data_IF_722616234653
#
_entry.id   IF_722616234653
#
_cell.length_a   1.000
_cell.length_b   1.000
_cell.length_c   1.000
_cell.angle_alpha   90.00
_cell.angle_beta   90.00
_cell.angle_gamma   90.00
#
_symmetry.space_group_name_H-M   'P 1'
#
loop_
_entity.id
_entity.type
_entity.pdbx_description
1 polymer ?
#
# COMPACT_ATOMS: atom_id res chain seq x y z
N UNK A 1 -37.07 -5.01 42.29
CA UNK A 1 -35.49 -4.44 42.14
C UNK A 1 -35.34 -5.68 42.04
N UNK A 2 -35.13 -6.31 40.89
CA UNK A 2 -34.56 -7.70 40.15
C UNK A 2 -33.12 -7.58 39.41
N UNK A 3 -31.87 -7.58 40.09
CA UNK A 3 -30.62 -7.52 39.45
C UNK A 3 -30.03 -8.81 38.55
N UNK A 4 -30.14 -7.69 37.60
CA UNK A 4 -30.01 -8.88 36.10
C UNK A 4 -28.25 -9.40 36.38
N UNK A 5 -28.26 -10.75 36.93
CA UNK A 5 -26.85 -11.06 36.56
C UNK A 5 -26.26 -11.13 35.73
N UNK A 6 -25.32 -10.49 35.23
CA UNK A 6 -24.38 -10.61 33.89
C UNK A 6 -24.16 -12.40 33.86
N UNK A 7 -24.19 -12.81 33.39
CA UNK A 7 -23.76 -14.76 33.09
C UNK A 7 -21.96 -14.23 32.79
N UNK A 8 -21.39 -15.06 33.22
CA UNK A 8 -19.98 -15.00 32.44
C UNK A 8 -20.22 -15.79 31.42
N UNK A 9 -19.70 -15.47 30.03
CA UNK A 9 -19.19 -15.80 29.90
C UNK A 9 -18.03 -16.71 29.14
N UNK A 10 -18.58 -17.86 29.23
CA UNK A 10 -17.58 -19.18 28.99
C UNK A 10 -17.18 -19.10 27.47
N UNK A 11 -15.64 -19.42 26.85
CA UNK A 11 -15.14 -19.31 25.92
C UNK A 11 -15.58 -19.94 25.27
N UNK A 12 -16.26 -19.15 24.05
CA UNK A 12 -16.93 -20.31 22.57
C UNK A 12 -15.66 -20.85 22.03
N UNK A 13 -16.05 -22.29 22.31
CA UNK A 13 -15.56 -23.25 21.32
C UNK A 13 -15.33 -23.35 19.60
N UNK A 14 -16.08 -22.07 19.47
CA UNK A 14 -16.36 -21.87 17.93
C UNK A 14 -14.89 -20.97 17.44
N UNK A 15 -14.19 -21.12 17.00
CA UNK A 15 -13.11 -20.03 16.63
C UNK A 15 -13.77 -18.23 15.81
N UNK A 16 -14.79 -18.72 15.12
CA UNK A 16 -15.51 -17.95 14.09
C UNK A 16 -16.17 -17.10 15.23
N UNK A 17 -15.87 -17.03 16.76
CA UNK A 17 -16.94 -16.40 17.95
C UNK A 17 -16.15 -14.66 17.90
N UNK A 18 -16.86 -13.55 17.80
CA UNK A 18 -16.12 -12.30 17.79
C UNK A 18 -16.03 -12.08 18.56
N UNK A 19 -16.42 -12.70 20.07
CA UNK A 19 -15.52 -12.01 21.00
C UNK A 19 -13.91 -12.93 21.59
N UNK A 20 -14.06 -13.89 21.37
CA UNK A 20 -12.90 -14.50 20.56
C UNK A 20 -11.83 -13.84 20.06
N UNK A 21 -12.20 -13.41 18.72
CA UNK A 21 -11.37 -12.31 17.72
C UNK A 21 -11.34 -11.40 17.95
N UNK A 22 -11.79 -10.62 19.04
CA UNK A 22 -11.84 -9.42 19.74
C UNK A 22 -10.68 -9.62 20.51
N UNK A 23 -10.86 -10.76 21.54
CA UNK A 23 -9.66 -11.02 22.50
C UNK A 23 -8.39 -11.29 21.72
N UNK A 24 -8.29 -12.05 20.98
CA UNK A 24 -7.27 -12.45 20.38
C UNK A 24 -6.75 -11.23 19.85
N UNK A 25 -7.18 -10.41 18.65
CA UNK A 25 -6.79 -8.98 18.04
C UNK A 25 -5.99 -8.40 19.93
N UNK A 26 -6.87 -7.60 20.38
CA UNK A 26 -6.61 -6.98 21.34
C UNK A 26 -5.51 -7.38 22.57
N UNK A 27 -5.11 -6.68 23.52
CA UNK A 27 -4.16 -6.86 24.51
C UNK A 27 -4.82 -7.36 25.15
N UNK A 28 -4.54 -8.37 26.22
CA UNK A 28 -5.02 -9.18 27.17
C UNK A 28 -5.78 -8.26 28.57
N UNK A 29 -6.72 -8.28 28.54
CA UNK A 29 -7.54 -7.87 29.50
C UNK A 29 -7.57 -6.23 29.63
N UNK A 30 -7.72 -5.73 27.85
CA UNK A 30 -7.54 -4.48 27.61
C UNK A 30 -9.20 -4.24 27.19
N UNK A 31 -9.89 -5.61 26.83
CA UNK A 31 -11.45 -5.46 25.95
C UNK A 31 -12.54 -5.19 26.54
N UNK A 32 -13.06 -3.79 26.17
CA UNK A 32 -14.22 -3.21 26.96
C UNK A 32 -15.45 -3.13 25.73
N UNK A 33 -16.60 -3.92 25.54
CA UNK A 33 -17.65 -4.01 24.71
C UNK A 33 -17.95 -2.67 24.63
N UNK A 34 -18.63 -2.23 23.54
CA UNK A 34 -19.06 -0.96 23.34
C UNK A 34 -20.85 -1.36 23.73
N UNK A 35 -21.34 -1.93 23.11
CA UNK A 35 -22.53 -2.51 23.72
C UNK A 35 -22.87 -3.94 24.23
N UNK A 36 -23.33 -4.27 24.86
CA UNK A 36 -23.32 -5.88 25.60
C UNK A 36 -23.88 -7.03 24.42
N UNK A 37 -22.99 -7.81 24.50
CA UNK A 37 -23.94 -8.83 23.47
C UNK A 37 -24.87 -9.14 23.27
N UNK A 38 -25.78 -8.98 21.88
CA UNK A 38 -26.74 -9.18 21.16
C UNK A 38 -27.07 -10.14 19.96
N UNK A 39 -28.37 -10.14 19.79
CA UNK A 39 -28.28 -10.99 18.80
C UNK A 39 -28.52 -10.22 17.26
N UNK A 40 -27.76 -9.07 17.17
CA UNK A 40 -27.78 -8.13 15.96
C UNK A 40 -26.51 -8.91 15.05
N UNK A 41 -25.87 -10.11 15.29
CA UNK A 41 -24.66 -10.56 14.63
C UNK A 41 -23.17 -9.68 14.26
N UNK A 42 -23.35 -9.07 15.35
CA UNK A 42 -21.53 -7.85 15.63
C UNK A 42 -21.25 -7.58 17.06
N UNK A 43 -20.40 -7.95 17.44
CA UNK A 43 -19.66 -7.82 18.13
C UNK A 43 -18.42 -6.26 18.26
N UNK A 44 -18.70 -5.19 19.19
CA UNK A 44 -18.32 -4.10 18.84
C UNK A 44 -16.84 -4.06 20.50
N UNK A 45 -15.87 -3.80 20.24
CA UNK A 45 -15.45 -3.18 21.23
C UNK A 45 -14.10 -2.25 21.04
N UNK A 46 -13.45 -1.14 22.21
CA UNK A 46 -13.08 -0.99 22.45
C UNK A 46 -11.37 -1.85 23.15
N UNK A 47 -10.56 -1.65 22.93
CA UNK A 47 -9.29 -2.30 23.95
C UNK A 47 -7.80 -1.49 23.48
N UNK A 48 -7.01 -1.56 23.60
CA UNK A 48 -5.51 -1.55 23.14
C UNK A 48 -4.77 -2.84 22.28
N UNK A 49 -3.86 -2.32 21.24
CA UNK A 49 -3.16 -3.15 20.84
C UNK A 49 -1.48 -2.27 20.81
N UNK A 50 -0.56 -3.44 21.20
CA UNK A 50 0.49 -2.88 21.88
C UNK A 50 0.55 -1.50 22.56
N UNK A 51 -0.34 -1.28 23.78
CA UNK A 51 -0.63 -0.11 24.08
C UNK A 51 -1.13 0.93 23.27
N UNK A 52 -1.40 0.96 22.14
CA UNK A 52 -2.25 2.08 21.24
C UNK A 52 -3.60 1.91 21.37
N UNK A 53 -4.51 2.58 22.10
CA UNK A 53 -6.07 2.58 21.75
C UNK A 53 -6.34 2.37 20.73
N UNK A 54 -7.42 1.76 20.57
CA UNK A 54 -7.89 0.82 19.28
C UNK A 54 -9.61 0.80 19.39
N UNK A 55 -10.36 1.23 18.26
CA UNK A 55 -11.87 0.28 18.46
C UNK A 55 -11.86 -0.38 17.67
N UNK A 56 -12.48 -1.47 17.61
CA UNK A 56 -12.72 -2.77 16.74
C UNK A 56 -14.07 -3.70 16.69
N UNK A 57 -14.75 -3.92 15.71
CA UNK A 57 -15.64 -4.66 15.48
C UNK A 57 -15.61 -6.08 14.84
N UNK A 58 -16.29 -6.68 15.06
CA UNK A 58 -16.63 -8.21 14.43
C UNK A 58 -17.63 -8.91 13.75
N UNK A 59 -18.04 -8.85 13.06
CA UNK A 59 -19.66 -9.77 12.49
C UNK A 59 -19.41 -11.22 12.72
N UNK A 60 -20.12 -12.08 13.35
CA UNK A 60 -20.87 -12.85 14.14
C UNK A 60 -20.97 -14.13 12.79
N UNK A 61 -19.87 -14.78 12.74
CA UNK A 61 -20.10 -15.93 11.56
C UNK A 61 -21.60 -16.38 12.12
N UNK A 62 -21.56 -16.80 13.36
CA UNK A 62 -22.56 -17.90 13.78
C UNK A 62 -23.96 -17.38 13.68
N UNK A 63 -24.53 -16.12 13.35
CA UNK A 63 -25.61 -15.71 13.75
C UNK A 63 -25.64 -15.12 12.09
N UNK A 64 -26.66 -16.21 11.63
CA UNK A 64 -27.06 -16.31 10.23
C UNK A 64 -26.08 -16.33 9.15
N UNK A 65 -24.76 -16.74 9.60
CA UNK A 65 -23.99 -16.43 8.57
C UNK A 65 -23.44 -15.61 8.20
N UNK A 66 -23.51 -14.32 9.86
CA UNK A 66 -22.70 -12.75 9.94
C UNK A 66 -23.34 -11.87 8.65
N UNK A 67 -24.73 -12.25 8.74
CA UNK A 67 -25.75 -11.30 7.42
C UNK A 67 -25.77 -10.15 7.93
N UNK A 68 -25.83 -8.50 7.71
CA UNK A 68 -25.86 -7.28 7.97
C UNK A 68 -27.16 -7.12 8.12
N UNK A 69 -27.97 -7.21 8.98
CA UNK A 69 -28.83 -6.26 9.60
C UNK A 69 -29.12 -4.87 10.50
N UNK A 70 -30.50 -4.40 10.35
CA UNK A 70 -30.24 -2.89 10.67
C UNK A 70 -29.56 -2.93 12.03
N UNK A 71 -29.80 -3.61 13.01
CA UNK A 71 -28.91 -3.58 14.20
C UNK A 71 -27.27 -3.82 14.67
N UNK A 72 -26.93 -4.75 14.39
CA UNK A 72 -25.40 -5.00 13.50
C UNK A 72 -24.74 -3.82 12.54
N UNK A 73 -25.61 -3.60 11.29
CA UNK A 73 -24.90 -2.20 10.80
C UNK A 73 -24.66 -1.27 11.82
N UNK A 74 -26.09 -0.78 12.77
CA UNK A 74 -25.63 0.41 13.95
C UNK A 74 -24.59 0.11 14.71
N UNK A 75 -24.33 -0.83 15.13
CA UNK A 75 -22.82 -1.25 15.97
C UNK A 75 -21.86 -1.09 14.91
N UNK A 76 -21.69 -1.44 13.95
CA UNK A 76 -20.76 -1.05 13.12
C UNK A 76 -20.26 0.78 13.03
N UNK A 77 -21.59 1.36 12.61
CA UNK A 77 -21.25 2.57 12.45
C UNK A 77 -21.13 3.39 13.69
N UNK A 78 -21.88 2.93 14.84
CA UNK A 78 -21.14 3.73 16.31
C UNK A 78 -19.51 2.89 16.65
N UNK A 79 -19.19 2.13 15.91
CA UNK A 79 -18.02 1.80 16.36
C UNK A 79 -17.08 2.72 15.42
N UNK A 80 -17.03 3.13 14.54
CA UNK A 80 -16.23 3.83 13.06
C UNK A 80 -16.51 4.91 13.94
N UNK A 81 -18.09 5.63 14.13
CA UNK A 81 -18.31 7.14 14.65
C UNK A 81 -17.42 7.17 15.90
N UNK A 82 -17.27 6.50 17.42
CA UNK A 82 -16.29 6.70 18.25
C UNK A 82 -14.94 6.53 17.82
N UNK A 83 -14.36 5.56 16.98
CA UNK A 83 -13.46 5.76 16.77
C UNK A 83 -12.81 6.75 16.05
N UNK A 84 -13.75 7.82 15.16
CA UNK A 84 -13.42 8.93 14.88
C UNK A 84 -13.76 10.08 15.81
N UNK A 85 -14.59 10.09 16.83
CA UNK A 85 -14.55 10.87 17.72
C UNK A 85 -13.69 11.52 18.76
N UNK A 86 -12.73 9.69 18.65
CA UNK A 86 -11.64 9.64 19.57
C UNK A 86 -10.49 9.86 18.78
N UNK A 87 -10.36 9.71 17.86
CA UNK A 87 -9.15 9.83 16.55
C UNK A 87 -8.38 8.60 17.44
N UNK A 88 -9.25 7.17 17.22
CA UNK A 88 -8.66 6.11 16.73
C UNK A 88 -8.30 5.35 15.86
N UNK A 89 -7.34 4.49 15.43
CA UNK A 89 -7.68 3.20 14.24
C UNK A 89 -8.89 2.43 14.68
N UNK A 90 -9.96 2.06 13.69
CA UNK A 90 -10.55 1.11 13.74
C UNK A 90 -10.26 -0.29 13.25
N UNK A 91 -10.39 -1.33 13.82
CA UNK A 91 -10.26 -2.49 13.29
C UNK A 91 -11.05 -3.62 12.82
N UNK A 92 -11.95 -3.47 11.86
CA UNK A 92 -12.84 -4.38 11.38
C UNK A 92 -12.71 -5.80 11.19
N UNK A 93 -13.05 -6.85 11.78
CA UNK A 93 -12.65 -7.87 11.47
C UNK A 93 -14.15 -8.64 10.45
N UNK A 94 -14.11 -9.29 9.74
CA UNK A 94 -15.02 -9.78 8.43
C UNK A 94 -14.79 -11.33 8.35
N UNK A 95 -16.36 -12.03 8.60
CA UNK A 95 -16.71 -13.01 8.33
C UNK A 95 -18.91 -12.89 7.84
N UNK A 96 -19.04 -11.76 6.99
CA UNK A 96 -20.37 -12.06 6.59
C UNK A 96 -20.75 -12.53 5.11
N UNK A 97 -22.39 -12.90 5.23
CA UNK A 97 -22.63 -13.11 4.19
C UNK A 97 -23.58 -12.54 3.18
N UNK A 98 -23.43 -11.22 3.30
CA UNK A 98 -23.92 -10.21 2.87
C UNK A 98 -25.12 -9.07 3.74
N UNK A 99 -25.90 -8.80 3.10
CA UNK A 99 -27.29 -8.18 3.71
C UNK A 99 -28.34 -9.36 3.88
N UNK A 100 -28.98 -8.80 5.29
CA UNK A 100 -29.80 -9.78 5.75
C UNK A 100 -31.05 -9.99 5.21
N UNK A 101 -31.25 -11.26 4.01
CA UNK A 101 -32.33 -11.14 3.14
C UNK A 101 -33.94 -10.74 3.51
N UNK A 102 -34.04 -11.13 4.87
CA UNK A 102 -35.26 -11.07 5.76
C UNK A 102 -35.22 -9.72 5.90
N UNK A 103 -34.90 -8.78 6.27
CA UNK A 103 -35.26 -7.62 6.71
C UNK A 103 -35.42 -7.05 5.32
N UNK A 104 -34.51 -7.20 3.76
CA UNK A 104 -35.15 -6.47 2.80
C UNK A 104 -34.19 -5.37 2.44
N UNK A 105 -35.09 -4.22 2.01
CA UNK A 105 -34.46 -2.43 2.23
C UNK A 105 -34.25 -2.23 3.51
N UNK A 106 -34.22 -2.43 4.34
CA UNK A 106 -33.90 -1.89 5.95
C UNK A 106 -32.34 -2.10 5.40
N UNK A 107 -31.96 -3.65 5.37
CA UNK A 107 -30.56 -3.81 5.64
C UNK A 107 -29.76 -3.39 4.65
N UNK A 108 -30.06 -3.52 3.27
CA UNK A 108 -29.84 -2.50 2.14
C UNK A 108 -29.16 -0.83 2.59
N UNK A 109 -30.26 -0.15 3.36
CA UNK A 109 -30.31 1.01 3.97
C UNK A 109 -29.21 1.05 4.88
N UNK A 110 -29.52 0.19 6.46
CA UNK A 110 -27.98 0.12 6.93
C UNK A 110 -26.59 -0.10 6.91
N UNK A 111 -26.71 -1.29 5.76
CA UNK A 111 -25.03 -1.71 4.74
C UNK A 111 -24.66 0.44 4.22
N UNK A 112 -25.65 0.82 3.51
CA UNK A 112 -25.22 2.17 3.23
C UNK A 112 -25.01 3.31 3.91
N UNK A 113 -25.18 2.86 5.12
CA UNK A 113 -24.70 4.02 6.39
C UNK A 113 -23.83 3.56 6.52
N UNK A 114 -22.87 2.07 6.72
CA UNK A 114 -21.84 1.68 7.07
C UNK A 114 -20.72 2.53 6.32
N UNK A 115 -21.33 2.53 4.60
CA UNK A 115 -20.00 2.74 3.76
C UNK A 115 -20.24 3.82 3.85
N UNK A 116 -21.61 4.90 4.28
CA UNK A 116 -21.01 6.51 5.02
C UNK A 116 -19.87 6.78 5.59
N UNK A 117 -20.59 6.08 6.98
CA UNK A 117 -19.48 6.01 7.60
C UNK A 117 -17.93 5.67 7.88
N UNK A 118 -17.45 4.55 6.90
CA UNK A 118 -16.13 4.54 6.27
C UNK A 118 -15.74 5.41 5.61
N UNK A 119 -16.51 6.39 4.75
CA UNK A 119 -15.90 7.25 4.15
C UNK A 119 -15.80 8.47 4.77
N UNK A 120 -16.46 8.47 5.83
CA UNK A 120 -16.29 9.80 6.61
C UNK A 120 -14.39 9.65 7.44
N UNK A 121 -14.81 8.31 7.74
CA UNK A 121 -13.13 8.26 8.59
C UNK A 121 -12.35 8.07 7.26
N UNK A 122 -12.09 7.96 6.17
CA UNK A 122 -11.30 7.63 5.53
C UNK A 122 -10.06 8.93 5.17
N UNK A 123 -8.92 8.38 5.49
CA UNK A 123 -7.92 9.60 5.21
C UNK A 123 -7.95 10.44 6.92
N UNK A 124 -8.41 10.02 7.83
CA UNK A 124 -8.74 10.43 8.92
C UNK A 124 -8.20 9.90 10.28
N UNK A 125 -8.94 8.63 10.10
CA UNK A 125 -8.18 7.44 11.07
C UNK A 125 -8.22 6.32 10.17
N UNK A 126 -6.70 5.45 10.43
CA UNK A 126 -6.49 4.14 9.75
C UNK A 126 -7.87 3.22 10.19
N UNK A 127 -8.23 2.61 8.84
CA UNK A 127 -8.63 1.69 9.16
C UNK A 127 -8.58 0.57 8.23
N UNK A 128 -8.59 -0.65 9.35
CA UNK A 128 -7.94 -1.75 8.57
C UNK A 128 -9.11 -3.19 8.74
N UNK A 129 -8.69 -3.60 7.74
CA UNK A 129 -9.95 -4.86 7.81
C UNK A 129 -9.33 -6.29 7.99
N UNK A 130 -9.80 -7.02 8.27
CA UNK A 130 -9.69 -8.56 8.38
C UNK A 130 -10.49 -9.44 8.06
N UNK A 131 -10.69 -10.13 6.99
CA UNK A 131 -11.25 -10.94 6.19
C UNK A 131 -10.93 -12.65 6.61
N UNK A 132 -11.54 -13.02 7.64
CA UNK A 132 -11.48 -14.29 8.15
C UNK A 132 -12.51 -15.38 7.57
N UNK A 133 -13.40 -15.01 6.82
CA UNK A 133 -14.41 -15.42 5.96
C UNK A 133 -15.09 -14.56 4.82
N UNK A 134 -16.16 -15.71 4.53
CA UNK A 134 -16.78 -14.82 3.49
C UNK A 134 -17.43 -13.22 3.93
N UNK A 135 -16.84 -12.32 2.54
CA UNK A 135 -17.63 -10.76 2.73
C UNK A 135 -18.59 -11.15 1.43
N UNK A 136 -19.13 -10.88 1.20
CA UNK A 136 -20.09 -11.38 0.11
C UNK A 136 -21.17 -10.10 -0.20
N UNK A 137 -20.97 -9.34 -1.16
CA UNK A 137 -22.25 -8.52 -1.88
C UNK A 137 -21.61 -7.55 -0.86
N UNK A 138 -22.97 -6.37 -0.28
CA UNK A 138 -22.81 -5.50 0.26
C UNK A 138 -21.23 -5.48 1.28
N UNK A 139 -21.63 -6.61 2.16
CA UNK A 139 -19.50 -6.91 3.10
C UNK A 139 -18.77 -6.98 2.33
N UNK A 140 -18.34 -7.06 0.81
CA UNK A 140 -17.65 -7.03 -0.05
C UNK A 140 -16.90 -5.51 -0.12
N UNK A 141 -17.82 -4.59 -0.39
CA UNK A 141 -17.36 -3.20 -0.01
C UNK A 141 -17.06 -2.30 1.46
N UNK A 142 -17.37 -3.01 1.97
CA UNK A 142 -16.29 -2.80 3.63
C UNK A 142 -15.13 -2.90 3.47
N UNK A 143 -14.80 -4.25 3.47
CA UNK A 143 -12.90 -3.67 3.15
C UNK A 143 -12.13 -3.13 2.19
N UNK A 144 -12.91 -3.20 0.88
CA UNK A 144 -12.29 -2.46 -0.36
C UNK A 144 -12.41 -1.06 0.31
N UNK A 145 -13.57 0.11 0.81
CA UNK A 145 -13.26 1.19 1.50
C UNK A 145 -12.29 1.29 2.05
N UNK A 146 -11.73 0.35 3.11
CA UNK A 146 -10.73 0.80 4.07
C UNK A 146 -9.38 0.89 4.03
N UNK A 147 -8.38 1.13 4.27
CA UNK A 147 -7.26 2.01 3.81
C UNK A 147 -5.91 0.77 3.80
N UNK A 148 -6.50 -0.54 4.59
CA UNK A 148 -5.60 -1.88 4.68
C UNK A 148 -6.43 -2.63 4.81
N UNK A 149 -6.49 -4.12 3.94
CA UNK A 149 -7.27 -5.50 4.02
C UNK A 149 -6.43 -6.37 4.20
N UNK A 150 -6.05 -7.28 5.17
CA UNK A 150 -5.46 -8.29 5.41
C UNK A 150 -6.43 -9.80 4.79
N UNK A 151 -6.42 -10.78 4.71
CA UNK A 151 -6.92 -11.86 4.39
C UNK A 151 -6.30 -12.78 4.78
N UNK A 152 -6.80 -13.77 5.88
CA UNK A 152 -6.55 -15.07 5.93
C UNK A 152 -7.01 -16.41 4.84
N UNK A 153 -6.71 -17.54 5.31
CA UNK A 153 -6.68 -18.37 4.61
C UNK A 153 -8.10 -18.74 4.11
N UNK A 154 -9.16 -18.84 4.80
CA UNK A 154 -10.53 -18.97 5.01
C UNK A 154 -11.75 -17.58 4.55
N UNK A 155 -10.38 -16.16 4.09
CA UNK A 155 -11.10 -14.91 3.24
C UNK A 155 -11.71 -15.13 1.94
N UNK A 156 -12.48 -14.54 1.93
CA UNK A 156 -13.56 -14.55 0.51
C UNK A 156 -14.09 -13.31 0.09
N UNK A 157 -13.80 -12.71 -0.82
CA UNK A 157 -14.41 -11.18 -1.23
C UNK A 157 -15.33 -11.24 -2.37
N UNK A 158 -16.04 -11.41 -2.32
CA UNK A 158 -17.16 -10.93 -4.08
C UNK A 158 -18.49 -10.52 -3.93
N UNK A 159 -18.73 -9.80 -4.88
CA UNK A 159 -19.82 -9.01 -4.97
C UNK A 159 -20.91 -10.54 -5.06
N UNK A 160 -20.43 -10.96 -6.15
CA UNK A 160 -22.02 -11.58 -6.50
C UNK A 160 -21.30 -13.40 -5.93
N UNK A 161 -22.26 -14.23 -5.95
CA UNK A 161 -21.63 -15.42 -5.29
C UNK A 161 -21.20 -16.32 -6.46
N UNK A 162 -20.82 -17.58 -6.36
CA UNK A 162 -20.27 -17.81 -7.69
C UNK A 162 -21.55 -18.86 -8.33
N UNK A 163 -23.10 -19.26 -7.55
CA UNK A 163 -23.74 -19.67 -8.60
C UNK A 163 -24.80 -18.91 -9.23
N UNK A 164 -24.67 -17.46 -8.68
CA UNK A 164 -25.49 -16.22 -9.59
C UNK A 164 -24.69 -15.86 -10.97
N UNK A 165 -23.48 -16.02 -10.66
CA UNK A 165 -21.92 -15.82 -11.57
C UNK A 165 -22.44 -16.91 -12.73
N UNK A 166 -22.84 -18.71 -12.38
CA UNK A 166 -22.84 -19.31 -13.40
C UNK A 166 -24.19 -19.36 -13.74
N UNK A 167 -25.13 -18.69 -13.11
CA UNK A 167 -26.48 -18.57 -13.90
C UNK A 167 -26.50 -17.65 -14.57
N UNK A 168 -25.77 -16.56 -14.20
CA UNK A 168 -25.95 -15.72 -15.60
C UNK A 168 -25.31 -15.18 -16.41
N UNK A 169 -23.84 -15.60 -16.54
CA UNK A 169 -22.87 -15.96 -17.25
C UNK A 169 -22.40 -16.95 -18.10
N UNK A 170 -22.52 -18.19 -17.50
CA UNK A 170 -22.40 -19.05 -17.85
C UNK A 170 -20.95 -20.04 -16.72
N UNK A 171 -19.91 -19.12 -16.57
CA UNK A 171 -18.65 -19.59 -15.99
C UNK A 171 -18.80 -20.16 -14.55
N UNK A 172 -18.40 -21.23 -14.83
CA UNK A 172 -18.16 -22.24 -13.58
C UNK A 172 -16.76 -21.81 -12.80
N UNK A 173 -16.87 -21.01 -11.79
CA UNK A 173 -16.17 -21.11 -10.75
C UNK A 173 -16.59 -21.42 -9.52
N UNK A 174 -15.79 -21.51 -8.21
CA UNK A 174 -16.03 -21.91 -6.85
C UNK A 174 -15.23 -20.72 -6.25
N UNK A 175 -15.67 -20.06 -4.77
CA UNK A 175 -15.53 -18.92 -4.37
C UNK A 175 -14.09 -18.80 -4.12
N UNK A 176 -13.29 -20.42 -4.00
CA UNK A 176 -11.49 -19.85 -4.24
C UNK A 176 -10.75 -19.13 -5.22
N UNK A 177 -11.43 -19.40 -6.10
CA UNK A 177 -11.01 -18.43 -7.67
C UNK A 177 -12.00 -17.80 -7.89
N UNK A 178 -12.77 -17.43 -7.60
CA UNK A 178 -13.70 -16.03 -7.48
C UNK A 178 -13.28 -14.86 -6.65
N UNK A 179 -12.80 -15.49 -5.33
CA UNK A 179 -12.64 -14.38 -4.72
C UNK A 179 -11.91 -14.72 -3.47
N UNK A 180 -10.66 -15.47 -3.80
CA UNK A 180 -9.88 -16.25 -2.42
C UNK A 180 -8.60 -15.39 -2.82
N UNK A 181 -7.96 -15.99 -1.39
CA UNK A 181 -6.40 -14.84 -1.01
C UNK A 181 -5.66 -14.93 -2.46
N UNK A 182 -5.70 -15.91 -3.63
CA UNK A 182 -4.60 -16.02 -4.16
C UNK A 182 -5.20 -15.10 -5.73
N UNK A 183 -6.26 -15.10 -6.24
CA UNK A 183 -7.09 -13.88 -7.00
C UNK A 183 -7.21 -12.64 -6.72
N UNK A 184 -6.99 -12.56 -5.03
CA UNK A 184 -7.18 -10.86 -4.85
C UNK A 184 -5.73 -10.35 -4.82
N UNK A 185 -5.21 -10.98 -4.05
CA UNK A 185 -3.48 -10.94 -3.96
C UNK A 185 -2.61 -10.78 -5.29
N UNK A 186 -2.95 -11.21 -6.16
CA UNK A 186 -2.64 -11.30 -7.02
C UNK A 186 -3.28 -10.61 -8.71
N UNK A 187 -4.38 -10.87 -8.95
CA UNK A 187 -5.05 -10.33 -9.91
C UNK A 187 -5.66 -8.70 -9.58
N UNK A 188 -6.57 -8.46 -8.60
CA UNK A 188 -7.34 -7.71 -8.21
C UNK A 188 -6.57 -6.17 -7.54
N UNK A 189 -5.50 -6.66 -6.63
CA UNK A 189 -4.94 -5.57 -5.71
C UNK A 189 -5.86 -5.50 -4.96
N UNK A 190 -7.25 -5.89 -5.05
CA UNK A 190 -7.71 -5.92 -3.46
C UNK A 190 -7.60 -5.76 -2.01
N UNK A 191 -6.97 -6.77 -1.99
CA UNK A 191 -5.80 -7.46 -0.74
C UNK A 191 -4.56 -6.90 -0.64
N UNK A 192 -4.54 -6.74 0.23
CA UNK A 192 -3.15 -5.96 0.71
C UNK A 192 -1.67 -6.73 1.14
N UNK A 193 -2.51 -7.75 2.13
CA UNK A 193 -1.37 -8.61 3.04
C UNK A 193 -2.32 -10.19 2.73
N UNK A 194 -2.17 -11.10 2.34
CA UNK A 194 -2.32 -12.58 2.83
C UNK A 194 -1.52 -13.20 3.47
N UNK A 195 -2.03 -13.85 4.36
CA UNK A 195 -1.24 -14.71 5.47
C UNK A 195 -1.83 -16.23 5.67
N UNK A 196 -1.13 -16.94 6.33
CA UNK A 196 -1.33 -18.37 6.04
C UNK A 196 -2.25 -19.52 7.24
N UNK A 197 -2.21 -17.73 8.50
CA UNK A 197 -2.98 -18.42 9.33
C UNK A 197 -4.24 -17.41 9.55
N UNK A 198 -5.36 -17.61 10.44
CA UNK A 198 -5.92 -16.35 11.11
C UNK A 198 -5.24 -15.32 12.00
N UNK A 199 -4.48 -16.48 12.66
CA UNK A 199 -3.70 -15.39 14.30
C UNK A 199 -3.12 -14.70 13.49
N UNK A 200 -1.97 -15.33 12.35
CA UNK A 200 -1.46 -14.17 11.62
C UNK A 200 -2.04 -12.96 10.77
N UNK A 201 -3.25 -13.70 10.43
CA UNK A 201 -3.92 -12.08 10.38
C UNK A 201 -3.95 -10.77 11.18
N UNK A 202 -4.79 -11.68 12.26
CA UNK A 202 -4.86 -10.70 13.08
C UNK A 202 -3.25 -9.78 14.08
N UNK A 203 -2.36 -10.94 14.16
CA UNK A 203 -0.77 -10.28 14.47
C UNK A 203 -0.84 -9.35 13.19
N UNK A 204 -0.55 -9.21 11.90
CA UNK A 204 -0.76 -8.56 10.91
C UNK A 204 -1.87 -6.92 11.08
N UNK A 205 -2.85 -7.36 11.42
CA UNK A 205 -3.54 -6.45 11.81
C UNK A 205 -2.93 -5.15 12.70
N UNK A 206 -2.53 -6.22 14.11
CA UNK A 206 -1.62 -5.69 15.20
C UNK A 206 -0.17 -4.62 14.81
N UNK A 207 0.64 -5.17 13.77
CA UNK A 207 1.63 -4.64 13.43
C UNK A 207 0.98 -3.29 12.66
N UNK A 208 0.14 -3.42 11.60
CA UNK A 208 -0.83 -2.22 10.88
C UNK A 208 -1.13 -1.20 12.22
N UNK A 209 -1.55 -1.52 12.75
CA UNK A 209 -2.26 -0.49 14.22
C UNK A 209 -0.80 0.23 14.74
N UNK A 210 0.41 -1.05 14.71
CA UNK A 210 1.46 -0.04 15.30
C UNK A 210 2.16 1.33 14.57
N UNK A 211 2.94 0.47 13.34
CA UNK A 211 2.30 1.41 12.32
C UNK A 211 2.56 2.75 12.32
N UNK A 212 0.81 2.86 12.05
CA UNK A 212 -0.07 3.84 11.30
C UNK A 212 -0.36 4.90 12.46
N UNK A 213 -0.75 3.79 13.47
CA UNK A 213 -0.89 5.09 14.76
C UNK A 213 -0.04 5.07 15.84
N UNK A 214 0.98 4.28 16.46
CA UNK A 214 2.59 4.30 16.96
C UNK A 214 3.58 4.43 16.21
N UNK A 215 3.42 5.66 15.01
CA UNK A 215 4.42 5.85 14.63
C UNK A 215 5.93 6.17 14.98
N UNK A 216 5.88 6.73 16.06
CA UNK A 216 7.18 6.96 16.77
C UNK A 216 8.26 7.89 16.08
N UNK A 217 8.99 8.82 16.59
CA UNK A 217 10.03 9.76 16.59
C UNK A 217 11.44 9.30 15.65
N UNK A 218 11.80 10.11 15.05
CA UNK A 218 13.63 10.09 14.66
C UNK A 218 14.00 10.21 15.54
N UNK A 219 14.83 8.82 16.47
CA UNK A 219 15.82 9.12 17.11
C UNK A 219 17.28 10.15 17.08
N UNK A 220 18.10 11.06 18.34
CA UNK A 220 18.77 11.59 17.91
C UNK A 220 19.99 10.58 17.49
N UNK A 221 20.13 9.64 18.42
CA UNK A 221 21.43 9.02 17.76
C UNK A 221 20.57 7.41 16.81
N UNK A 222 21.64 7.17 16.07
CA UNK A 222 21.30 6.00 15.11
C UNK A 222 21.14 4.79 15.60
N UNK A 223 20.23 4.50 15.50
CA UNK A 223 19.66 3.15 16.19
C UNK A 223 20.47 1.62 15.25
N UNK A 224 20.56 1.82 13.89
CA UNK A 224 20.94 0.87 12.81
C UNK A 224 22.39 1.63 12.37
N UNK A 225 23.40 1.55 12.48
CA UNK A 225 24.79 1.39 11.28
C UNK A 225 25.10 1.67 10.31
N UNK A 226 25.00 2.72 9.26
CA UNK A 226 25.43 2.79 8.13
C UNK A 226 26.12 1.93 7.46
N UNK A 227 25.41 1.02 6.52
CA UNK A 227 25.90 0.20 5.62
C UNK A 227 26.43 0.24 4.26
N UNK A 228 27.25 -0.45 3.24
CA UNK A 228 27.42 -0.31 1.65
C UNK A 228 26.08 -0.86 1.06
N UNK A 229 24.91 -0.24 0.84
CA UNK A 229 24.04 -0.80 0.12
C UNK A 229 24.52 -1.13 -1.41
N UNK A 230 25.38 -0.70 -2.05
CA UNK A 230 25.52 -0.85 -3.40
C UNK A 230 25.86 -2.20 -3.57
N UNK A 231 26.69 -3.38 -2.32
CA UNK A 231 26.99 -4.16 -2.77
C UNK A 231 25.38 -5.21 -2.81
N UNK A 232 24.28 -4.46 -2.50
CA UNK A 232 23.24 -5.61 -2.61
C UNK A 232 23.01 -5.63 -4.28
N UNK A 233 23.80 -4.83 -4.90
CA UNK A 233 23.24 -4.34 -6.66
C UNK A 233 24.56 -5.51 -7.42
N UNK A 234 23.83 -6.10 -8.49
CA UNK A 234 24.98 -6.84 -9.32
C UNK A 234 25.64 -5.60 -9.75
N UNK A 235 27.01 -5.96 -9.74
CA UNK A 235 28.54 -5.16 -10.52
C UNK A 235 27.91 -4.58 -12.07
N UNK A 236 27.36 -5.60 -12.77
CA UNK A 236 26.94 -5.38 -14.09
C UNK A 236 25.90 -4.46 -13.73
N UNK A 237 25.64 -2.96 -14.53
CA UNK A 237 24.43 -2.35 -14.21
C UNK A 237 23.25 -2.64 -15.40
N UNK A 238 23.29 -3.39 -16.12
CA UNK A 238 22.27 -3.89 -17.02
C UNK A 238 21.74 -5.43 -16.43
N UNK A 239 22.24 -6.10 -15.16
CA UNK A 239 21.18 -7.27 -14.82
C UNK A 239 20.47 -6.44 -13.94
N UNK A 240 19.56 -7.37 -13.91
CA UNK A 240 17.92 -7.25 -12.79
C UNK A 240 18.08 -7.66 -11.55
N UNK A 241 18.00 -7.38 -10.29
CA UNK A 241 18.05 -7.66 -9.01
C UNK A 241 17.07 -7.73 -8.52
N UNK A 242 16.53 -7.66 -7.59
CA UNK A 242 15.18 -7.79 -6.84
C UNK A 242 15.72 -6.84 -5.70
N UNK A 243 14.68 -5.61 -5.25
CA UNK A 243 14.65 -4.48 -4.41
C UNK A 243 14.69 -4.93 -3.04
N UNK A 244 14.06 -6.17 -2.64
CA UNK A 244 13.10 -6.02 -1.38
C UNK A 244 14.46 -6.06 -0.34
N UNK A 245 15.84 -7.30 -0.60
CA UNK A 245 16.93 -6.65 -0.30
C UNK A 245 17.27 -4.83 0.36
N UNK A 246 17.20 -4.32 -0.25
CA UNK A 246 17.63 -2.86 -0.63
C UNK A 246 16.51 -2.06 0.61
N UNK A 247 15.18 -3.09 0.64
CA UNK A 247 14.37 -2.00 1.12
C UNK A 247 14.73 -2.61 2.71
N UNK A 248 15.05 -3.64 2.79
CA UNK A 248 14.85 -4.71 4.15
C UNK A 248 16.35 -4.06 4.74
N UNK A 249 17.44 -3.60 4.05
CA UNK A 249 18.30 -2.92 4.40
C UNK A 249 18.55 -1.34 5.02
N UNK A 250 17.65 -0.34 4.12
CA UNK A 250 17.30 1.11 4.54
C UNK A 250 16.23 0.59 6.09
N UNK A 251 15.59 0.12 6.18
CA UNK A 251 14.79 0.17 7.42
C UNK A 251 15.84 -0.66 8.78
N UNK A 252 15.08 -0.21 10.17
CA UNK A 252 15.42 -0.21 11.20
C UNK A 252 15.28 -2.45 11.61
N UNK A 253 14.27 -2.79 10.73
CA UNK A 253 13.81 -4.67 11.01
C UNK A 253 13.14 -4.24 9.71
N UNK A 254 12.24 -5.64 10.05
CA UNK A 254 11.19 -6.13 8.76
C UNK A 254 10.40 -5.37 8.77
N UNK A 255 9.53 -4.99 7.90
CA UNK A 255 8.62 -3.98 7.12
C UNK A 255 7.42 -4.87 7.31
N UNK A 256 6.25 -4.22 6.74
CA UNK A 256 5.44 -4.54 6.10
C UNK A 256 5.08 -4.50 5.11
N UNK A 257 5.17 -5.04 4.13
CA UNK A 257 4.89 -5.05 2.43
C UNK A 257 3.95 -5.26 1.95
N UNK A 258 2.97 -4.61 1.55
CA UNK A 258 2.05 -4.52 0.86
C UNK A 258 2.16 -4.35 -0.81
N UNK A 259 1.04 -5.65 -0.86
CA UNK A 259 0.56 -5.89 -2.28
C UNK A 259 1.74 -6.67 -2.97
N UNK A 260 2.83 -8.27 -2.14
CA UNK A 260 4.00 -8.48 -2.55
C UNK A 260 3.47 -8.94 -4.12
N UNK A 261 1.95 -9.55 -4.42
CA UNK A 261 2.17 -10.59 -5.57
C UNK A 261 1.23 -9.53 -6.58
N UNK A 262 0.99 -8.38 -6.36
CA UNK A 262 0.12 -7.77 -7.53
C UNK A 262 1.68 -6.36 -7.82
N UNK A 263 1.40 -6.17 -9.15
CA UNK A 263 2.44 -5.17 -9.56
C UNK A 263 3.28 -5.43 -8.96
N UNK A 264 4.74 -5.97 -9.03
CA UNK A 264 5.43 -6.80 -8.19
C UNK A 264 6.73 -6.01 -8.65
N UNK A 265 6.68 -5.11 -9.58
CA UNK A 265 7.35 -4.03 -10.89
C UNK A 265 7.71 -2.94 -9.68
N UNK A 266 6.57 -2.98 -8.40
CA UNK A 266 6.92 -1.81 -7.61
C UNK A 266 6.57 -2.25 -6.06
N UNK A 267 7.42 -2.41 -5.64
CA UNK A 267 7.54 -2.40 -3.83
C UNK A 267 6.83 -1.36 -3.00
N UNK A 268 5.84 -1.65 -2.02
CA UNK A 268 5.62 -0.36 -1.38
C UNK A 268 5.58 -1.33 0.31
N UNK A 269 6.14 -0.41 1.06
CA UNK A 269 6.49 -1.26 2.45
C UNK A 269 6.42 0.04 3.78
N UNK A 270 5.65 -0.22 4.87
CA UNK A 270 5.49 -0.01 5.89
C UNK A 270 6.57 -0.57 6.60
N UNK A 271 7.34 0.61 7.25
CA UNK A 271 8.44 0.23 8.20
C UNK A 271 9.10 1.02 9.43
N UNK A 272 9.90 1.20 9.95
CA UNK A 272 10.44 1.63 11.20
C UNK A 272 11.90 2.16 10.74
N UNK A 273 12.12 3.55 10.46
CA UNK A 273 13.66 4.35 9.84
C UNK A 273 13.77 5.16 11.20
N UNK A 274 14.82 4.73 11.74
CA UNK A 274 15.39 5.63 13.00
C UNK A 274 14.40 5.44 13.94
N UNK A 275 13.58 4.73 13.88
CA UNK A 275 12.75 5.15 14.76
C UNK A 275 11.33 5.21 15.06
N UNK A 276 11.02 5.91 13.73
CA UNK A 276 9.97 6.49 12.92
C UNK A 276 9.46 5.88 11.76
N UNK A 277 8.01 5.71 11.96
CA UNK A 277 6.99 4.84 10.65
C UNK A 277 7.65 5.78 9.31
N UNK A 278 8.02 4.98 8.74
CA UNK A 278 8.49 5.31 7.12
C UNK A 278 7.54 4.75 5.83
N UNK A 279 6.92 5.24 4.93
CA UNK A 279 6.33 4.33 3.83
C UNK A 279 7.81 4.30 3.32
N UNK A 280 7.86 3.17 2.02
CA UNK A 280 9.07 3.03 1.47
C UNK A 280 8.39 2.35 0.20
N UNK A 281 8.29 3.23 -1.23
CA UNK A 281 8.12 3.06 -2.28
C UNK A 281 9.39 2.65 -3.50
N UNK A 282 9.77 1.45 -3.54
CA UNK A 282 10.51 1.24 -4.61
C UNK A 282 10.66 -0.06 -5.78
N UNK A 283 11.17 0.82 -6.86
CA UNK A 283 11.15 -0.25 -8.23
C UNK A 283 11.53 -1.30 -7.91
N UNK A 284 11.26 -2.66 -9.00
CA UNK A 284 12.09 -3.89 -8.86
C UNK A 284 12.41 -3.95 -10.31
N UNK A 285 13.84 -4.31 -10.33
CA UNK A 285 13.86 -4.32 -11.85
C UNK A 285 13.85 -5.69 -11.95
N UNK A 286 13.99 -6.52 -11.29
CA UNK A 286 13.72 -8.09 -11.39
C UNK A 286 12.38 -8.25 -11.30
N UNK A 287 10.88 -7.25 -11.88
CA UNK A 287 9.88 -7.75 -12.31
C UNK A 287 9.76 -6.28 -13.46
N UNK A 288 9.59 -6.91 -15.00
CA UNK A 288 9.22 -5.75 -15.98
C UNK A 288 10.52 -4.98 -16.10
N UNK A 289 11.56 -5.31 -16.11
CA UNK A 289 12.69 -4.13 -15.74
C UNK A 289 12.57 -3.23 -14.63
N UNK A 290 11.41 -2.92 -13.70
CA UNK A 290 11.46 -2.00 -12.89
C UNK A 290 10.21 -1.02 -13.75
N UNK A 291 10.16 -1.47 -14.58
CA UNK A 291 9.27 -0.42 -15.28
C UNK A 291 7.61 -0.10 -14.27
N UNK A 292 6.87 0.93 -14.67
CA UNK A 292 5.72 1.57 -14.14
C UNK A 292 4.63 1.09 -15.29
N UNK A 293 3.72 0.60 -14.80
CA UNK A 293 2.24 0.46 -15.86
C UNK A 293 0.92 0.77 -15.22
N UNK A 294 -0.02 0.50 -15.51
CA UNK A 294 -1.40 1.05 -15.16
C UNK A 294 -1.80 0.31 -13.62
N UNK A 295 -1.43 -0.63 -13.35
CA UNK A 295 -1.42 -1.34 -11.92
C UNK A 295 -0.38 -1.25 -10.95
N UNK A 296 1.14 -0.95 -11.20
CA UNK A 296 1.96 -0.82 -10.61
C UNK A 296 1.76 1.18 -10.10
N UNK A 297 1.41 1.73 -11.24
CA UNK A 297 0.59 3.34 -10.63
C UNK A 297 -0.38 3.21 -9.78
N UNK A 298 -1.65 2.45 -10.11
CA UNK A 298 -2.46 2.54 -9.08
C UNK A 298 -1.68 2.12 -7.41
N UNK A 299 -1.18 1.10 -7.02
CA UNK A 299 -0.39 0.40 -6.18
C UNK A 299 0.02 1.46 -5.49
N UNK A 300 0.94 2.26 -6.25
CA UNK A 300 1.77 3.48 -5.70
C UNK A 300 1.12 4.80 -5.18
N UNK A 301 0.32 5.18 -5.99
CA UNK A 301 -0.80 6.30 -5.82
C UNK A 301 -0.92 6.19 -4.65
N UNK A 302 -1.63 5.05 -4.49
CA UNK A 302 -3.00 4.45 -3.32
C UNK A 302 -2.25 4.55 -1.89
N UNK A 303 -0.81 3.74 -2.16
CA UNK A 303 0.50 3.77 -0.85
C UNK A 303 0.45 5.39 -0.64
N UNK A 304 1.08 6.53 -1.69
CA UNK A 304 1.67 7.46 -1.66
C UNK A 304 0.26 8.23 -0.24
N UNK A 305 -1.06 8.13 -1.01
CA UNK A 305 -1.89 8.78 -0.51
C UNK A 305 -2.50 8.15 0.69
N UNK A 306 -2.37 7.07 1.13
CA UNK A 306 -2.88 6.57 2.54
C UNK A 306 -1.16 7.31 3.87
N UNK A 307 -0.14 6.69 3.35
CA UNK A 307 0.95 7.62 3.77
C UNK A 307 0.92 9.56 4.08
N UNK A 308 0.26 9.99 3.43
CA UNK A 308 0.09 11.69 2.98
C UNK A 308 -0.72 11.80 4.38
N UNK A 309 -1.99 11.07 3.92
CA UNK A 309 -2.89 11.40 4.85
C UNK A 309 -2.85 10.82 6.19
N UNK A 310 -2.05 10.07 6.73
CA UNK A 310 -1.52 9.44 8.21
C UNK A 310 -0.51 10.52 8.39
N UNK A 311 0.39 11.11 7.87
CA UNK A 311 1.69 11.73 8.10
C UNK A 311 2.55 10.99 8.49
N UNK A 312 2.69 9.91 7.54
CA UNK A 312 3.81 8.58 7.75
C UNK A 312 4.84 9.54 6.43
N UNK A 313 6.02 9.86 6.49
CA UNK A 313 7.24 10.25 5.55
C UNK A 313 7.10 8.91 4.58
N UNK A 314 7.88 9.34 3.62
CA UNK A 314 8.07 8.65 2.63
C UNK A 314 9.69 8.80 1.94
N UNK A 315 10.42 7.16 1.52
CA UNK A 315 11.17 7.15 1.07
C UNK A 315 11.38 6.31 -0.46
N UNK A 316 11.40 7.00 -1.28
CA UNK A 316 11.56 6.74 -3.04
C UNK A 316 12.75 6.56 -3.52
N UNK A 317 12.45 4.94 -3.49
CA UNK A 317 14.20 4.47 -4.46
C UNK A 317 13.73 4.02 -5.67
N UNK A 318 14.52 4.80 -6.84
CA UNK A 318 14.36 4.77 -7.80
C UNK A 318 15.34 3.76 -8.76
N UNK A 319 14.92 3.02 -9.50
CA UNK A 319 15.09 2.44 -10.90
C UNK A 319 14.38 1.86 -11.52
N UNK A 320 13.66 3.09 -12.46
CA UNK A 320 13.11 2.98 -13.66
C UNK A 320 13.55 3.31 -14.67
N UNK A 321 13.26 2.61 -16.08
CA UNK A 321 13.29 3.18 -16.97
C UNK A 321 12.35 3.45 -17.89
N UNK A 322 11.15 3.52 -17.46
CA UNK A 322 10.24 4.18 -18.23
C UNK A 322 8.77 3.56 -17.29
N UNK A 323 7.47 3.98 -18.07
CA UNK A 323 6.67 3.25 -18.50
C UNK A 323 6.54 2.10 -19.68
N UNK A 324 5.81 0.67 -18.92
CA UNK A 324 6.19 -0.38 -19.85
C UNK A 324 5.32 0.34 -21.36
N UNK A 325 5.66 -0.05 -22.65
CA UNK A 325 5.70 0.44 -23.93
C UNK A 325 4.57 -0.90 -24.44
N UNK A 326 3.34 -0.33 -24.62
CA UNK A 326 2.10 -1.49 -25.38
C UNK A 326 0.99 -1.00 -26.06
N UNK A 327 0.61 -1.68 -27.17
CA UNK A 327 -0.80 -1.01 -26.85
C UNK A 327 -1.87 -1.44 -26.24
N UNK A 328 -1.41 -2.69 -25.75
CA UNK A 328 -2.02 -3.48 -24.28
C UNK A 328 -2.52 -2.02 -23.21
N UNK A 329 -1.18 -1.57 -23.00
CA UNK A 329 -1.15 -0.59 -21.89
C UNK A 329 -1.56 1.05 -22.01
N UNK A 330 -1.69 1.53 -23.15
CA UNK A 330 -2.70 2.64 -23.99
C UNK A 330 -4.10 1.97 -23.70
N UNK A 331 -5.05 0.76 -23.77
CA UNK A 331 -6.22 0.36 -24.01
C UNK A 331 -6.13 0.47 -22.85
N UNK A 332 -5.71 -0.34 -21.87
CA UNK A 332 -5.79 -0.25 -20.20
C UNK A 332 -6.11 0.83 -19.30
N UNK A 333 -5.55 2.25 -20.21
CA UNK A 333 -5.71 3.11 -19.40
C UNK A 333 -4.55 3.52 -18.67
N UNK A 334 -3.41 3.55 -19.28
CA UNK A 334 -2.17 3.71 -18.56
C UNK A 334 -1.69 5.51 -18.68
N UNK A 335 -1.84 6.12 -19.59
CA UNK A 335 -2.52 7.64 -19.52
C UNK A 335 -3.06 7.92 -18.16
N UNK A 336 -4.54 7.65 -17.99
CA UNK A 336 -4.93 7.76 -16.84
C UNK A 336 -4.72 7.14 -15.33
N UNK A 337 -4.62 6.50 -15.27
CA UNK A 337 -3.74 5.31 -14.58
C UNK A 337 -2.48 5.73 -13.78
N UNK A 338 -1.38 6.12 -15.06
CA UNK A 338 -0.17 6.52 -14.80
C UNK A 338 -0.71 7.94 -13.96
N UNK A 339 -1.52 8.70 -14.35
CA UNK A 339 -1.95 9.97 -13.89
C UNK A 339 -2.10 10.23 -12.03
N UNK A 340 -2.66 9.20 -11.37
CA UNK A 340 -2.91 8.74 -10.17
C UNK A 340 -1.61 9.07 -9.46
N UNK A 341 -0.36 8.22 -9.93
CA UNK A 341 0.42 8.38 -9.19
C UNK A 341 1.78 9.86 -8.86
N UNK A 342 1.25 10.44 -10.16
CA UNK A 342 1.65 11.90 -10.36
C UNK A 342 0.94 13.00 -9.23
N UNK A 343 -0.29 12.82 -9.23
CA UNK A 343 -1.52 13.66 -8.89
C UNK A 343 -0.82 13.10 -7.43
N UNK A 344 -0.70 11.88 -6.52
CA UNK A 344 -0.56 11.44 -5.83
C UNK A 344 0.62 11.69 -4.58
N UNK A 345 1.76 11.91 -5.59
CA UNK A 345 3.20 12.71 -5.45
C UNK A 345 2.50 14.58 -5.46
N UNK A 346 2.42 15.19 -6.25
CA UNK A 346 1.86 16.07 -6.23
C UNK A 346 1.33 17.06 -4.99
N UNK A 347 -0.18 16.63 -4.80
CA UNK A 347 -0.85 16.53 -3.30
C UNK A 347 -0.39 15.95 -2.51
N UNK A 348 0.32 14.93 -2.21
CA UNK A 348 1.06 14.92 -0.70
C UNK A 348 1.48 16.25 -0.29
N UNK A 349 2.09 16.34 1.06
CA UNK A 349 2.89 17.09 2.17
C UNK A 349 3.80 16.91 3.00
N UNK A 350 3.68 15.60 3.36
CA UNK A 350 4.27 15.06 4.27
C UNK A 350 5.90 14.55 3.56
N UNK A 351 6.65 15.02 4.61
CA UNK A 351 8.32 14.73 4.33
C UNK A 351 8.31 13.74 3.38
N UNK A 352 9.67 13.89 2.03
CA UNK A 352 9.56 12.63 1.51
C UNK A 352 10.58 12.63 0.38
N UNK A 353 11.57 11.44 0.45
CA UNK A 353 13.05 11.60 -0.05
C UNK A 353 12.97 10.79 -0.95
N UNK A 354 13.73 11.17 -2.33
CA UNK A 354 13.97 10.05 -3.43
C UNK A 354 15.25 9.58 -3.18
N UNK A 355 15.69 8.39 -3.90
CA UNK A 355 17.10 8.50 -4.47
C UNK A 355 16.77 7.43 -5.40
N UNK A 356 17.80 8.01 -5.91
CA UNK A 356 18.14 7.54 -7.67
C UNK A 356 19.26 6.05 -7.50
N UNK A 357 18.96 5.35 -7.42
CA UNK A 357 19.65 4.48 -7.43
C UNK A 357 20.60 3.69 -8.36
N UNK A 358 20.02 3.63 -9.83
CA UNK A 358 20.52 3.48 -10.91
C UNK A 358 19.62 4.70 -11.67
N UNK A 359 18.64 4.19 -12.52
CA UNK A 359 18.21 4.64 -13.31
C UNK A 359 16.64 5.49 -13.18
N UNK A 360 16.88 6.40 -14.16
CA UNK A 360 15.21 7.37 -13.67
C UNK A 360 15.06 8.11 -14.93
N UNK A 361 14.41 7.61 -15.88
CA UNK A 361 14.26 8.05 -17.86
C UNK A 361 12.89 8.82 -17.28
N UNK A 362 12.58 9.82 -18.42
CA UNK A 362 11.35 10.16 -18.89
C UNK A 362 10.17 10.43 -18.12
N UNK A 363 8.77 10.25 -18.53
CA UNK A 363 8.04 10.08 -17.66
C UNK A 363 7.80 9.87 -16.32
N UNK A 364 8.47 8.36 -16.39
CA UNK A 364 8.79 8.14 -14.80
C UNK A 364 10.08 8.52 -13.83
N UNK A 365 11.03 9.50 -14.60
CA UNK A 365 11.63 10.24 -13.17
C UNK A 365 10.89 11.09 -12.92
N UNK A 366 9.54 11.76 -13.22
CA UNK A 366 8.54 12.90 -13.12
C UNK A 366 7.77 11.72 -12.28
N UNK A 367 7.46 10.78 -12.55
CA UNK A 367 5.76 9.69 -11.18
C UNK A 367 7.01 9.27 -10.38
N UNK A 368 8.15 8.94 -10.13
CA UNK A 368 8.94 8.76 -8.75
C UNK A 368 9.26 9.88 -8.52
N UNK A 369 8.43 10.78 -7.68
CA UNK A 369 8.62 12.10 -6.81
C UNK A 369 10.06 12.89 -7.14
N UNK A 370 10.11 13.26 -8.24
CA UNK A 370 10.92 14.63 -9.20
C UNK A 370 10.78 15.54 -7.77
N UNK A 371 11.35 16.28 -7.90
CA UNK A 371 12.00 17.46 -7.51
C UNK A 371 10.64 18.82 -7.89
N UNK A 372 10.16 18.80 -9.20
CA UNK A 372 8.65 19.17 -9.69
C UNK A 372 7.80 18.86 -9.25
N UNK A 373 8.14 17.74 -8.30
CA UNK A 373 5.98 17.21 -7.76
C UNK A 373 6.55 17.56 -6.38
N UNK A 374 7.21 17.87 -5.76
CA UNK A 374 7.35 18.29 -4.45
C UNK A 374 8.07 17.24 -2.92
N UNK A 375 9.17 16.82 -4.01
CA UNK A 375 9.84 16.07 -3.38
C UNK A 375 10.91 16.65 -2.43
N UNK A 376 10.59 16.19 -0.96
CA UNK A 376 11.62 17.12 0.28
C UNK A 376 13.25 17.33 -0.20
N UNK A 377 13.75 15.73 -0.78
CA UNK A 377 14.90 15.79 -0.90
C UNK A 377 14.86 14.93 -2.32
N UNK A 378 16.22 15.64 -3.31
CA UNK A 378 16.54 14.34 -4.12
C UNK A 378 17.85 14.22 -4.28
N UNK A 379 17.87 12.44 -3.81
CA UNK A 379 20.03 12.07 -3.81
C UNK A 379 19.83 11.07 -4.88
N UNK A 380 21.27 11.21 -5.31
CA UNK A 380 21.54 10.03 -6.46
C UNK A 380 22.50 9.39 -6.02
N UNK A 381 23.16 7.91 -6.43
CA UNK A 381 24.00 7.39 -6.09
C UNK A 381 24.70 7.47 -7.23
N UNK A 382 26.65 7.37 -7.11
CA UNK A 382 27.35 7.51 -7.77
C UNK A 382 26.96 6.65 -9.05
N UNK A 383 27.60 7.41 -10.40
CA UNK A 383 26.55 6.28 -11.80
C UNK A 383 25.33 6.31 -11.85
N UNK A 384 24.60 6.61 -11.44
CA UNK A 384 23.15 7.01 -11.72
C UNK A 384 22.87 7.76 -12.77
N UNK A 385 22.20 7.20 -13.26
CA UNK A 385 21.43 7.76 -15.27
C UNK A 385 20.45 8.58 -14.43
N UNK A 386 19.84 10.02 -15.07
CA UNK A 386 19.31 10.56 -15.06
C UNK A 386 19.10 11.46 -16.89
N UNK A 387 17.87 10.95 -17.34
CA UNK A 387 17.68 11.62 -18.92
C UNK A 387 15.89 11.49 -19.54
N UNK A 388 16.03 12.09 -20.25
CA UNK A 388 14.35 11.99 -21.23
C UNK A 388 14.90 10.41 -21.50
N UNK A 389 15.39 10.05 -22.33
CA UNK A 389 15.20 8.32 -22.44
C UNK A 389 17.11 7.90 -22.46
N UNK A 390 17.10 6.59 -22.59
CA UNK A 390 18.44 6.23 -22.86
C UNK A 390 19.23 6.68 -23.77
N UNK A 391 20.37 7.17 -23.85
CA UNK A 391 21.16 7.84 -25.17
C UNK A 391 21.60 7.01 -26.24
N UNK A 392 21.27 5.61 -26.41
CA UNK A 392 21.27 4.75 -27.50
C UNK A 392 19.76 5.21 -28.39
N UNK A 393 18.70 5.24 -27.66
CA UNK A 393 17.70 5.29 -28.33
C UNK A 393 16.98 6.81 -29.10
N UNK A 394 17.49 7.77 -27.45
CA UNK A 394 17.60 9.06 -28.53
C UNK A 394 18.00 9.79 -29.53
N UNK A 395 19.43 9.27 -29.55
CA UNK A 395 20.37 9.34 -30.79
C UNK A 395 20.42 8.43 -31.85
N UNK A 396 19.59 7.08 -32.27
CA UNK A 396 18.29 6.56 -32.72
C UNK A 396 17.21 7.54 -33.59
N UNK A 397 16.94 8.54 -32.97
CA UNK A 397 15.82 9.53 -33.13
C UNK A 397 16.53 10.37 -33.94
N UNK A 398 17.08 11.34 -32.66
CA UNK A 398 17.86 12.65 -33.41
C UNK A 398 18.75 12.65 -34.45
N UNK A 399 19.18 11.51 -34.90
CA UNK A 399 20.28 11.33 -35.67
C UNK A 399 20.11 10.30 -36.81
N UNK A 400 18.67 10.26 -36.59
CA UNK A 400 18.20 8.81 -38.31
C UNK A 400 18.60 9.11 -39.12
N UNK A 401 18.94 10.46 -39.90
CA UNK A 401 19.43 10.47 -41.10
C UNK A 401 20.63 10.34 -41.33
N UNK A 402 21.51 10.79 -40.08
CA UNK A 402 23.24 10.95 -40.39
C UNK A 402 23.77 8.77 -39.92
N UNK A 403 22.73 8.23 -39.27
CA UNK A 403 23.09 6.51 -39.20
C UNK A 403 22.49 6.04 -40.99
N UNK A 404 21.41 6.70 -41.04
CA UNK A 404 20.82 5.86 -42.31
C UNK A 404 21.97 6.19 -43.60
N UNK A 405 22.52 7.48 -43.64
CA UNK A 405 23.50 7.43 -44.69
C UNK A 405 25.15 6.74 -44.47
N UNK A 406 25.03 5.99 -43.37
CA UNK A 406 26.50 5.45 -43.48
C UNK A 406 26.17 3.78 -43.79
N UNK A 407 27.25 3.26 -44.47
CA UNK A 407 27.27 2.06 -44.39
C UNK A 407 26.58 0.86 -43.00
N UNK A 408 25.75 -0.20 -43.25
CA UNK A 408 25.47 -1.55 -42.27
C UNK A 408 26.76 -1.37 -41.05
N UNK A 409 28.16 -1.93 -41.71
CA UNK A 409 28.88 -2.09 -40.96
C UNK A 409 29.40 -1.08 -39.97
N UNK A 410 29.05 0.63 -40.33
CA UNK A 410 29.88 1.75 -39.62
C UNK A 410 29.14 2.26 -38.75
N UNK A 411 27.55 1.65 -39.28
CA UNK A 411 26.50 2.30 -38.00
C UNK A 411 26.56 1.95 -36.29
N UNK A 412 26.58 0.59 -36.28
CA UNK A 412 26.72 0.48 -34.88
C UNK A 412 28.07 1.45 -34.05
N UNK A 413 29.31 1.54 -35.13
CA UNK A 413 30.12 2.04 -34.40
C UNK A 413 30.18 3.71 -34.16
N UNK A 414 28.92 4.15 -35.16
CA UNK A 414 28.90 5.54 -35.08
C UNK A 414 27.54 5.75 -34.45
N UNK A 415 26.61 5.15 -33.88
CA UNK A 415 25.71 5.00 -33.64
C UNK A 415 25.97 4.90 -31.65
N UNK A 416 27.19 3.95 -31.13
CA UNK A 416 27.80 3.96 -30.21
C UNK A 416 28.43 5.62 -30.00
N UNK A 417 29.50 5.66 -30.61
CA UNK A 417 30.22 7.44 -30.54
C UNK A 417 29.11 8.05 -30.37
N UNK A 418 27.93 8.54 -31.08
CA UNK A 418 26.52 9.62 -30.82
C UNK A 418 25.98 9.69 -29.66
N UNK A 419 26.01 7.94 -29.41
CA UNK A 419 25.37 8.16 -27.51
C UNK A 419 26.40 8.87 -26.72
N UNK A 420 27.68 8.23 -26.65
CA UNK A 420 28.21 8.56 -25.99
C UNK A 420 28.96 10.24 -25.64
N UNK A 421 28.63 11.33 -26.78
CA UNK A 421 28.72 12.27 -26.76
C UNK A 421 27.56 13.08 -26.65
N UNK A 422 26.09 12.39 -26.55
CA UNK A 422 24.98 12.58 -26.23
C UNK A 422 24.75 12.64 -24.71
N UNK A 423 25.44 11.82 -24.09
CA UNK A 423 25.35 11.59 -22.53
C UNK A 423 26.08 12.40 -22.04
N UNK A 424 27.21 13.12 -22.57
CA UNK A 424 28.02 13.90 -22.04
C UNK A 424 27.64 15.68 -22.40
N UNK A 425 26.93 15.78 -23.55
CA UNK A 425 25.67 17.06 -23.57
C UNK A 425 24.52 17.21 -22.62
N UNK A 426 24.06 15.84 -22.63
CA UNK A 426 22.79 16.13 -21.94
C UNK A 426 23.24 16.34 -20.26
N UNK A 427 24.21 15.63 -19.98
CA UNK A 427 25.09 15.86 -18.53
C UNK A 427 24.35 15.31 -17.53
N UNK A 428 23.27 15.03 -17.74
CA UNK A 428 22.68 13.37 -16.78
C UNK A 428 22.63 14.31 -15.15
N UNK A 429 23.04 13.34 -14.42
CA UNK A 429 23.11 13.68 -12.68
C UNK A 429 24.24 15.11 -12.51
N UNK A 430 25.30 15.22 -13.50
CA UNK A 430 25.72 16.56 -12.94
C UNK A 430 25.04 17.43 -13.74
N UNK A 431 24.37 17.28 -14.57
CA UNK A 431 23.04 18.42 -15.13
C UNK A 431 22.03 18.81 -14.35
N UNK A 432 21.60 17.39 -13.55
CA UNK A 432 21.07 17.86 -12.85
C UNK A 432 21.16 18.74 -10.84
N UNK A 433 22.00 18.19 -10.63
CA UNK A 433 23.04 19.02 -9.77
C UNK A 433 23.27 20.67 -9.73
N UNK A 434 23.73 20.87 -11.12
CA UNK A 434 23.55 22.49 -11.65
C UNK A 434 22.52 23.27 -11.73
N UNK A 435 21.06 22.54 -11.59
CA UNK A 435 19.75 23.11 -12.04
C UNK A 435 19.08 23.18 -10.65
N UNK A 436 19.45 22.52 -9.58
CA UNK A 436 18.97 22.11 -8.04
C UNK A 436 17.80 21.26 -8.27
N UNK A 437 17.72 20.16 -8.89
CA UNK A 437 16.79 18.43 -9.27
C UNK A 437 16.75 17.38 -8.47
N UNK A 438 18.60 17.42 -8.39
CA UNK A 438 19.22 16.37 -7.36
C UNK A 438 19.75 17.38 -6.39
N UNK A 439 19.63 17.29 -5.06
CA UNK A 439 20.25 17.89 -4.13
C UNK A 439 21.95 17.51 -3.95
N UNK A 440 22.39 16.26 -3.76
CA UNK A 440 23.53 15.37 -3.33
C UNK A 440 23.68 14.14 -4.27
N UNK A 441 24.90 13.65 -4.99
CA UNK A 441 25.41 12.43 -5.20
C UNK A 441 25.78 12.01 -3.24
N UNK A 442 25.16 10.92 -3.34
CA UNK A 442 25.62 10.12 -1.72
C UNK A 442 25.79 8.93 -2.11
N UNK A 443 26.86 8.79 -1.23
CA UNK A 443 27.86 7.52 -1.31
C UNK A 443 27.19 6.54 -0.88
N UNK A 444 26.65 5.74 -1.54
CA UNK A 444 25.60 4.06 -0.99
C UNK A 444 26.14 3.88 0.24
N UNK A 445 27.36 3.96 0.96
CA UNK A 445 27.68 3.58 2.58
C UNK A 445 26.96 4.16 3.53
N UNK A 446 26.74 5.81 3.22
CA UNK A 446 26.18 6.63 3.90
C UNK A 446 24.48 6.86 3.47
N UNK A 447 23.88 6.15 3.04
CA UNK A 447 22.69 6.27 2.43
C UNK A 447 21.72 6.46 3.54
N UNK A 448 21.69 5.54 4.12
CA UNK A 448 20.75 5.44 5.84
C UNK A 448 20.71 6.97 6.33
N UNK A 449 21.84 7.21 6.97
CA UNK A 449 22.11 8.30 7.68
C UNK A 449 21.29 9.59 6.79
N UNK A 450 21.89 9.52 5.43
CA UNK A 450 21.47 11.13 4.78
C UNK A 450 20.12 11.04 5.00
N UNK A 451 19.33 9.72 4.81
CA UNK A 451 17.79 9.90 4.10
C UNK A 451 16.73 10.18 5.66
N UNK A 452 17.28 9.70 6.68
CA UNK A 452 16.98 10.30 8.35
C UNK A 452 17.74 11.93 8.45
N UNK A 453 18.62 12.23 8.59
CA UNK A 453 18.73 13.20 8.04
C UNK A 453 17.95 14.27 7.03
N UNK A 454 17.64 13.81 5.75
CA UNK A 454 16.67 15.23 5.41
C UNK A 454 15.00 14.83 5.81
N UNK A 455 14.57 13.78 6.14
CA UNK A 455 13.23 13.27 7.10
C UNK A 455 13.05 14.01 7.87
N UNK A 456 14.15 14.20 8.67
CA UNK A 456 14.39 14.33 10.27
C UNK A 456 14.49 15.66 10.12
N UNK A 457 15.10 16.87 9.23
CA UNK A 457 15.33 17.89 9.23
C UNK A 457 13.94 18.69 8.36
N UNK A 458 13.39 18.02 7.80
CA UNK A 458 12.09 18.70 7.61
C UNK A 458 11.09 18.57 8.15
N UNK A 459 9.79 19.44 8.01
CA UNK A 459 8.42 19.88 8.79
C UNK A 459 7.79 18.93 8.87
N UNK A 460 7.15 18.00 9.72
CA UNK A 460 6.05 16.82 10.08
C UNK A 460 4.99 17.90 9.35
N UNK A 461 3.86 16.83 8.91
CA UNK A 461 2.91 17.55 7.84
C UNK A 461 2.28 15.86 7.75
N UNK A 462 0.78 16.57 7.21
CA UNK A 462 -0.64 15.53 7.27
C UNK A 462 -1.33 15.87 5.95
N UNK A 463 -2.22 15.24 5.20
CA UNK A 463 -2.41 15.49 4.20
C UNK A 463 -3.96 15.69 4.73
N UNK A 464 -4.82 17.20 3.82
CA UNK A 464 -5.85 17.10 4.16
C UNK A 464 -7.19 16.56 3.61
N UNK A 465 -7.06 15.13 3.49
CA UNK A 465 -7.67 14.64 2.43
C UNK A 465 -7.84 13.04 2.36
N UNK A 466 -9.44 12.83 2.08
CA UNK A 466 -9.70 11.38 2.05
C UNK A 466 -8.21 10.22 1.73
N UNK A 467 -8.86 8.85 2.18
CA UNK A 467 -7.36 8.12 1.01
C UNK A 467 -8.57 7.19 0.16
N UNK A 468 -9.58 7.67 -0.98
CA UNK A 468 -10.81 7.11 -1.59
C UNK A 468 -9.65 6.13 -2.72
N UNK A 469 -10.61 4.64 -2.96
CA UNK A 469 -9.98 4.03 -3.57
C UNK A 469 -10.28 4.40 -4.82
N UNK A 470 -9.38 4.25 -5.48
CA UNK A 470 -9.44 4.84 -7.10
C UNK A 470 -8.46 4.40 -8.46
#
# INVERSE_FOLDING_TARGET
MTTVHAVPTLPSSDPRDPEDRLQRLLDAGSTTLLVPRDTSGVVAARGTVSGTPVVAFCTDATVMGGAMGIDGCRHIVDAIDTALRERLPVVGIWHSGGARLAEGVTALHAVGEVFAAMVRASGRVPQISVVLGPAAGGAAYGPALTDLVIMGPAGRVFVTGPDVVRSVTGEDVDMERLGGPDTHGRRSGVVHVVTDTEDEALQTARQAVDLLAAQGQFAPAARVPDVDLRALLPEQPQRAYDVKPLVSAVLDGPGLEMHPRWAPNVVTTLGRLNGRTVGVIANNPLRLGGCLDSASAEKAARFVRMCDAFGVPLVVLVDVPGYLPGVGQEWDGVVRRGAKLLHAFAEAVVPRVTLVTRKSYGGAYIAMNARSLGATAVFAWPGAEVAVMGAKAAVGILHRKKLAAVPPAEREALHAQLAAEHERIAGGVNRALEIGVVDEVVEPAHTRSRLVAALAAAPAGRGAHGNIPL
#
